data_IF_221529236703
#
_entry.id   IF_221529236703
#
_cell.length_a   1.000
_cell.length_b   1.000
_cell.length_c   1.000
_cell.angle_alpha   90.00
_cell.angle_beta   90.00
_cell.angle_gamma   90.00
#
_symmetry.space_group_name_H-M   'P 1'
#
loop_
_entity.id
_entity.type
_entity.pdbx_description
1 polymer ?
#
# COMPACT_ATOMS: atom_id res chain seq x y z
N UNK A 1 3.57 6.19 1.09
CA UNK A 1 4.84 5.79 1.67
C UNK A 1 5.87 7.27 1.98
N UNK A 2 5.71 7.87 0.48
CA UNK A 2 7.28 8.84 1.02
C UNK A 2 7.07 10.02 2.06
N UNK A 3 5.64 10.39 2.27
CA UNK A 3 5.44 11.40 3.20
C UNK A 3 5.83 10.59 4.88
N UNK A 4 5.87 9.60 4.85
CA UNK A 4 5.86 8.90 6.26
C UNK A 4 7.41 8.28 6.30
N UNK A 5 8.17 8.71 5.01
CA UNK A 5 9.88 8.17 5.13
C UNK A 5 10.39 8.87 5.99
N UNK A 6 10.35 10.11 6.19
CA UNK A 6 10.37 11.31 7.34
C UNK A 6 10.33 11.07 8.71
N UNK A 7 9.40 10.15 8.63
CA UNK A 7 8.76 9.81 10.63
C UNK A 7 9.75 9.04 10.65
N UNK A 8 11.09 8.96 11.21
CA UNK A 8 12.33 8.25 11.63
C UNK A 8 11.92 7.82 13.09
N UNK A 9 12.00 6.58 13.71
CA UNK A 9 11.52 5.91 14.76
C UNK A 9 12.97 5.14 15.07
N UNK A 10 14.02 5.75 15.93
CA UNK A 10 15.31 4.79 16.37
C UNK A 10 14.71 4.03 17.23
N UNK A 11 15.49 3.05 16.81
CA UNK A 11 15.82 1.38 17.82
C UNK A 11 16.71 1.37 18.10
N UNK A 12 17.44 1.81 19.52
CA UNK A 12 18.26 2.01 19.88
C UNK A 12 18.97 0.24 20.05
N UNK A 13 20.55 0.00 19.03
CA UNK A 13 21.15 -1.40 19.68
C UNK A 13 20.93 -1.90 21.00
N UNK A 14 20.59 -3.15 21.42
CA UNK A 14 21.10 -4.14 22.21
C UNK A 14 22.53 -4.74 22.70
N UNK A 15 22.87 -5.14 23.01
CA UNK A 15 24.26 -5.77 23.04
C UNK A 15 24.33 -6.42 24.80
N UNK A 16 24.25 -7.27 24.39
CA UNK A 16 24.34 -8.26 24.70
C UNK A 16 25.70 -9.44 24.84
N UNK A 17 25.46 -10.36 25.89
CA UNK A 17 27.68 -11.33 25.82
C UNK A 17 27.07 -12.21 24.64
N UNK A 18 26.11 -12.61 24.00
CA UNK A 18 26.24 -13.16 23.02
C UNK A 18 25.47 -12.92 21.86
N UNK A 19 25.31 -11.84 21.74
CA UNK A 19 24.48 -11.17 20.74
C UNK A 19 24.90 -9.21 20.35
N UNK A 20 25.10 -9.10 19.56
CA UNK A 20 24.89 -7.66 19.15
C UNK A 20 24.26 -7.20 18.12
N UNK A 21 22.93 -6.47 18.83
CA UNK A 21 22.06 -6.06 17.49
C UNK A 21 22.36 -4.61 17.41
N UNK A 22 22.69 -3.93 16.24
CA UNK A 22 23.21 -3.02 15.73
C UNK A 22 21.97 -1.89 15.84
N UNK A 23 22.28 -0.48 15.90
CA UNK A 23 21.08 0.56 15.99
C UNK A 23 20.87 0.50 14.60
N UNK A 24 18.79 0.39 14.88
CA UNK A 24 18.89 0.53 13.15
C UNK A 24 17.27 1.40 13.24
N UNK A 25 17.03 2.21 12.28
CA UNK A 25 16.50 2.97 12.05
C UNK A 25 14.75 2.81 11.07
N UNK A 26 13.73 2.91 11.57
CA UNK A 26 12.72 2.35 11.21
C UNK A 26 11.69 3.23 10.52
N UNK A 27 11.32 3.71 9.38
CA UNK A 27 10.55 5.15 9.27
C UNK A 27 8.92 4.52 9.42
N UNK A 28 8.30 5.45 9.54
CA UNK A 28 6.36 5.57 9.34
C UNK A 28 6.09 4.58 8.06
N UNK A 29 6.84 4.59 7.31
CA UNK A 29 6.28 4.16 5.84
C UNK A 29 6.81 2.39 6.03
N UNK A 30 7.79 2.36 6.24
CA UNK A 30 8.27 0.90 7.00
C UNK A 30 7.17 0.09 7.68
N UNK A 31 6.74 0.78 9.02
CA UNK A 31 5.84 0.54 9.82
C UNK A 31 3.90 0.16 8.87
N UNK A 32 4.02 1.26 8.39
CA UNK A 32 2.52 1.31 7.59
C UNK A 32 2.54 -0.34 6.20
N UNK A 33 3.79 0.14 5.71
CA UNK A 33 3.65 -1.60 5.03
C UNK A 33 3.42 -2.59 5.39
N UNK A 34 3.96 -2.70 6.64
CA UNK A 34 4.41 -4.34 7.53
C UNK A 34 2.97 -4.27 8.03
N UNK A 35 2.55 -3.33 8.51
CA UNK A 35 0.90 -3.69 9.00
C UNK A 35 0.09 -4.24 7.49
N UNK A 36 -0.46 -3.34 6.73
CA UNK A 36 -1.01 -3.45 5.45
C UNK A 36 -0.49 -4.74 4.99
N UNK A 37 0.60 -5.61 4.74
CA UNK A 37 0.89 -6.66 4.22
C UNK A 37 0.80 -7.80 5.00
N UNK A 38 0.60 -7.65 6.09
CA UNK A 38 0.23 -8.66 7.57
C UNK A 38 -1.43 -8.57 7.28
N UNK A 39 -1.62 -7.97 7.67
CA UNK A 39 -3.23 -7.72 6.92
C UNK A 39 -3.53 -8.51 5.30
N UNK A 40 -2.84 -8.27 4.66
CA UNK A 40 -3.06 -8.97 3.43
C UNK A 40 -3.08 -10.27 3.34
N UNK A 41 -2.04 -10.71 4.25
CA UNK A 41 -1.53 -12.47 4.13
C UNK A 41 -3.06 -12.57 5.25
N UNK A 42 -3.64 -12.71 6.42
CA UNK A 42 -4.27 -12.60 7.11
C UNK A 42 -5.61 -13.01 6.14
N UNK A 43 -5.76 -12.21 4.97
CA UNK A 43 -6.96 -12.04 4.02
C UNK A 43 -6.42 -13.70 2.97
N UNK A 44 -5.41 -13.15 2.30
CA UNK A 44 -5.27 -14.43 1.36
C UNK A 44 -3.16 -14.20 1.36
N UNK A 45 -2.92 -16.00 1.29
CA UNK A 45 -1.38 -15.86 1.59
C UNK A 45 -0.68 -15.49 0.40
N UNK A 46 -1.40 -15.79 -0.88
CA UNK A 46 -0.61 -15.37 -2.23
C UNK A 46 -1.12 -14.37 -2.61
N UNK A 47 -2.41 -13.56 -2.46
CA UNK A 47 -2.47 -12.13 -2.27
C UNK A 47 -1.46 -11.00 -1.34
N UNK A 48 -1.33 -11.57 -0.42
CA UNK A 48 -0.44 -11.07 0.58
C UNK A 48 0.84 -11.26 0.10
N UNK A 49 2.06 -12.15 -0.58
CA UNK A 49 2.79 -12.19 -1.08
C UNK A 49 3.20 -11.12 -2.29
N UNK A 50 2.28 -11.13 -3.08
CA UNK A 50 2.05 -10.00 -3.83
C UNK A 50 2.33 -8.68 -3.75
N UNK A 51 1.54 -8.42 -3.00
CA UNK A 51 1.19 -6.88 -2.44
C UNK A 51 2.52 -6.62 -1.51
N UNK A 52 3.27 -7.66 -0.64
CA UNK A 52 4.79 -7.42 0.08
C UNK A 52 5.41 -7.54 -1.43
N UNK A 53 5.83 -8.31 -2.34
CA UNK A 53 6.45 -7.66 -3.53
C UNK A 53 6.36 -5.89 -4.20
N UNK A 54 5.13 -5.66 -3.81
CA UNK A 54 5.05 -4.47 -4.80
C UNK A 54 4.78 -3.72 -3.62
N UNK A 55 4.73 -3.22 -2.37
CA UNK A 55 5.01 -2.66 -1.40
C UNK A 55 6.34 -1.89 -1.47
N UNK A 56 6.94 -3.74 -1.15
CA UNK A 56 8.69 -3.30 -1.15
C UNK A 56 9.22 -2.65 -2.21
N UNK A 57 8.97 -2.85 -3.19
CA UNK A 57 9.68 -1.87 -4.88
C UNK A 57 9.02 -0.81 -4.42
N UNK A 58 8.23 -0.52 -3.99
CA UNK A 58 7.48 1.19 -3.82
C UNK A 58 8.46 1.44 -2.70
N UNK A 59 8.57 0.92 -1.74
CA UNK A 59 9.48 1.89 -0.65
C UNK A 59 10.74 1.59 -0.85
N UNK A 60 11.37 1.11 -1.46
CA UNK A 60 12.85 0.87 -2.61
C UNK A 60 12.48 1.83 -3.67
N UNK A 61 11.61 2.10 -4.10
CA UNK A 61 11.60 3.01 -4.81
C UNK A 61 11.37 4.10 -4.87
N UNK A 62 11.21 4.75 -3.02
CA UNK A 62 10.79 6.45 -2.38
C UNK A 62 11.98 6.86 -1.48
N UNK A 63 13.31 5.91 -1.83
CA UNK A 63 13.89 6.16 -0.83
C UNK A 63 14.74 7.45 -1.40
N UNK A 64 15.07 7.19 -3.01
CA UNK A 64 15.74 8.66 -3.37
C UNK A 64 14.65 10.25 -3.62
N UNK A 65 13.79 9.77 -2.98
CA UNK A 65 12.61 10.94 -2.94
C UNK A 65 12.93 11.51 -1.32
N UNK A 66 12.61 10.63 -0.49
CA UNK A 66 12.87 10.09 0.90
C UNK A 66 14.09 11.46 1.61
N UNK A 67 15.01 10.93 0.56
CA UNK A 67 16.32 11.36 0.88
C UNK A 67 16.90 13.00 0.14
N UNK A 68 16.26 13.75 -0.52
CA UNK A 68 16.01 15.18 -1.17
C UNK A 68 15.97 16.16 -0.48
N UNK A 69 16.24 17.61 -0.39
CA UNK A 69 16.00 18.47 0.30
C UNK A 69 14.19 18.51 0.92
N UNK A 70 13.56 19.55 2.05
CA UNK A 70 12.28 19.55 2.61
C UNK A 70 11.73 19.76 1.15
N UNK A 71 11.79 20.88 0.67
CA UNK A 71 11.17 21.35 -0.57
C UNK A 71 10.30 20.50 -1.71
N UNK A 72 11.68 19.70 -2.15
CA UNK A 72 11.26 18.81 -3.52
C UNK A 72 11.08 17.53 -2.81
N UNK A 73 11.21 17.18 -1.94
CA UNK A 73 10.35 16.12 -0.83
C UNK A 73 9.18 15.76 -0.35
N UNK A 74 8.72 17.23 -0.26
CA UNK A 74 7.42 17.26 0.36
C UNK A 74 6.24 17.41 -0.76
N UNK A 75 6.92 18.53 -1.95
CA UNK A 75 6.04 18.59 -3.12
C UNK A 75 6.07 17.48 -4.17
N UNK A 76 6.91 16.34 -4.20
CA UNK A 76 6.79 15.56 -5.08
C UNK A 76 5.83 14.57 -4.26
N UNK A 77 5.76 14.55 -2.64
CA UNK A 77 5.19 13.62 -1.89
C UNK A 77 3.54 13.83 -1.89
N UNK A 78 3.18 15.38 -1.74
CA UNK A 78 1.64 16.03 -2.15
C UNK A 78 1.48 15.83 -3.37
N UNK A 79 2.88 15.62 -4.55
CA UNK A 79 1.93 16.00 -5.98
C UNK A 79 1.45 14.46 -6.12
N UNK A 80 2.32 13.30 -5.83
CA UNK A 80 1.96 11.93 -5.72
C UNK A 80 0.58 11.44 -5.03
N UNK A 81 0.36 11.97 -4.26
CA UNK A 81 -0.50 11.76 -3.22
C UNK A 81 -2.08 12.56 -3.67
N UNK A 82 -1.90 14.05 -4.10
CA UNK A 82 -3.06 14.51 -4.53
C UNK A 82 -3.28 13.65 -5.62
N UNK A 83 -2.24 13.33 -6.76
CA UNK A 83 -2.30 12.89 -8.14
C UNK A 83 -3.24 11.71 -7.83
N UNK A 84 -2.66 10.76 -6.72
CA UNK A 84 -3.24 9.16 -6.01
C UNK A 84 -4.97 9.32 -5.86
N UNK A 85 -4.74 10.55 -5.28
CA UNK A 85 -6.68 10.91 -5.07
C UNK A 85 -7.66 11.27 -6.22
N UNK A 86 -6.93 11.93 -6.92
CA UNK A 86 -7.36 12.17 -8.71
C UNK A 86 -7.78 11.08 -9.11
N UNK A 87 -6.66 10.29 -9.32
CA UNK A 87 -6.77 9.10 -10.06
C UNK A 87 -7.99 8.41 -9.37
N UNK A 88 -8.33 8.06 -8.19
CA UNK A 88 -9.33 7.28 -7.36
C UNK A 88 -10.46 7.74 -7.21
N UNK A 89 -10.37 9.29 -7.49
CA UNK A 89 -12.28 9.48 -7.78
C UNK A 89 -12.46 9.91 -9.20
N UNK A 90 -11.96 9.99 -9.93
CA UNK A 90 -12.13 9.59 -11.42
C UNK A 90 -12.76 8.04 -11.68
N UNK A 91 -12.27 6.86 -10.76
CA UNK A 91 -11.87 5.58 -11.18
C UNK A 91 -13.88 5.41 -10.26
N UNK A 92 -13.60 5.76 -9.29
CA UNK A 92 -15.32 5.59 -8.78
C UNK A 92 -16.30 6.68 -9.25
N UNK A 93 -16.11 7.77 -9.70
CA UNK A 93 -16.95 8.55 -10.90
C UNK A 93 -17.44 7.90 -11.54
N UNK A 94 -16.23 6.65 -12.71
CA UNK A 94 -16.50 6.04 -13.92
C UNK A 94 -17.78 4.39 -12.75
N UNK A 95 -16.91 3.60 -12.09
CA UNK A 95 -17.92 3.23 -10.93
C UNK A 95 -19.14 3.29 -10.93
N UNK A 96 -19.51 4.52 -10.65
CA UNK A 96 -20.82 5.30 -10.22
C UNK A 96 -20.90 4.92 -8.57
N UNK A 97 -19.66 4.29 -7.83
CA UNK A 97 -19.97 3.73 -6.59
C UNK A 97 -19.19 4.94 -5.69
N UNK A 98 -19.32 4.80 -4.21
CA UNK A 98 -18.60 6.09 -3.94
C UNK A 98 -17.32 5.54 -3.05
N UNK A 99 -16.37 5.86 -2.69
CA UNK A 99 -15.23 5.45 -2.25
C UNK A 99 -15.34 4.82 -0.67
N UNK A 100 -14.64 3.37 -0.99
CA UNK A 100 -15.29 2.58 0.69
C UNK A 100 -14.78 3.55 1.77
N UNK A 101 -13.73 3.97 1.45
CA UNK A 101 -12.88 4.74 2.82
C UNK A 101 -13.86 6.06 3.59
N UNK A 102 -15.26 6.60 2.39
CA UNK A 102 -16.10 7.31 3.13
C UNK A 102 -17.05 6.89 3.82
N UNK A 103 -16.91 5.18 4.03
CA UNK A 103 -17.71 4.59 4.86
C UNK A 103 -17.24 4.14 6.18
N UNK A 104 -15.45 3.43 6.03
CA UNK A 104 -14.70 2.83 6.81
C UNK A 104 -13.25 3.20 6.54
N UNK A 105 -12.12 3.86 7.02
CA UNK A 105 -10.86 3.91 7.32
C UNK A 105 -9.96 3.05 6.81
N UNK A 106 -10.73 1.54 6.83
CA UNK A 106 -10.12 0.34 6.38
C UNK A 106 -9.57 0.35 4.58
N UNK A 107 -10.87 0.98 4.47
CA UNK A 107 -11.22 0.89 3.09
C UNK A 107 -9.86 1.59 2.25
N UNK A 108 -9.04 2.92 2.61
CA UNK A 108 -8.26 2.65 2.21
C UNK A 108 -6.63 1.88 2.37
N UNK A 109 -6.73 1.05 3.15
CA UNK A 109 -6.03 0.07 2.87
C UNK A 109 -6.25 -1.36 1.73
N UNK A 110 -8.02 -1.01 1.84
CA UNK A 110 -8.13 -2.57 0.85
C UNK A 110 -8.43 -2.27 -0.38
N UNK A 111 -8.34 -0.91 -0.76
CA UNK A 111 -8.16 0.13 -2.35
C UNK A 111 -6.77 -0.28 -3.11
N UNK A 112 -5.76 -0.50 -2.87
CA UNK A 112 -4.51 -0.77 -3.29
C UNK A 112 -4.57 -2.32 -3.77
N UNK A 113 -5.16 -3.39 -2.61
CA UNK A 113 -5.26 -4.51 -2.93
C UNK A 113 -6.29 -4.92 -3.79
N UNK A 114 -7.48 -4.21 -3.74
CA UNK A 114 -8.89 -4.13 -4.92
C UNK A 114 -8.44 -3.91 -6.11
N UNK A 115 -7.16 -2.82 -6.84
CA UNK A 115 -6.57 -2.66 -7.63
C UNK A 115 -5.68 -3.52 -8.37
N UNK A 116 -5.22 -4.40 -7.57
CA UNK A 116 -4.15 -5.35 -8.09
C UNK A 116 -5.22 -6.37 -8.34
N UNK A 117 -6.07 -6.82 -7.41
CA UNK A 117 -6.94 -7.98 -7.62
C UNK A 117 -7.51 -7.62 -9.19
N UNK A 118 -8.17 -7.02 -9.80
CA UNK A 118 -8.75 -6.36 -10.71
C UNK A 118 -7.86 -6.37 -12.12
N UNK A 119 -6.72 -6.09 -11.62
CA UNK A 119 -5.52 -5.99 -12.77
C UNK A 119 -5.12 -7.72 -12.72
N UNK A 120 -5.17 -8.58 -11.70
CA UNK A 120 -4.64 -9.89 -12.01
C UNK A 120 -6.04 -10.52 -12.82
N UNK A 121 -7.52 -10.63 -12.42
CA UNK A 121 -8.32 -10.73 -13.19
C UNK A 121 -8.29 -10.36 -14.87
N UNK A 122 -7.79 -9.12 -14.83
CA UNK A 122 -8.04 -8.84 -16.17
C UNK A 122 -6.53 -9.33 -17.17
N UNK A 123 -5.62 -10.08 -16.14
CA UNK A 123 -4.86 -10.67 -17.04
C UNK A 123 -5.23 -12.46 -16.81
N UNK A 124 -6.58 -12.76 -16.18
CA UNK A 124 -6.69 -14.41 -16.09
C UNK A 124 -6.39 -14.78 -15.38
N UNK A 125 -6.11 -14.14 -13.92
CA UNK A 125 -4.97 -15.08 -12.82
C UNK A 125 -6.93 -15.06 -11.90
N UNK A 126 -6.76 -15.80 -11.13
CA UNK A 126 -8.11 -15.50 -9.66
C UNK A 126 -9.42 -15.86 -10.15
N UNK A 127 -9.89 -16.56 -11.55
CA UNK A 127 -11.01 -16.51 -12.32
C UNK A 127 -12.10 -17.29 -11.20
N UNK A 128 -11.95 -17.95 -10.03
CA UNK A 128 -12.49 -18.63 -9.09
C UNK A 128 -12.84 -17.83 -7.68
N UNK A 129 -11.88 -16.44 -7.95
CA UNK A 129 -12.41 -15.32 -6.91
C UNK A 129 -13.34 -14.69 -7.38
N UNK A 130 -12.99 -14.01 -9.19
CA UNK A 130 -13.04 -12.79 -9.97
C UNK A 130 -15.20 -13.71 -10.07
N UNK A 131 -15.20 -14.93 -9.74
CA UNK A 131 -16.65 -15.29 -10.29
C UNK A 131 -17.31 -15.58 -9.02
N UNK A 132 -16.61 -15.16 -7.79
CA UNK A 132 -17.46 -15.13 -6.45
C UNK A 132 -17.49 -14.17 -6.37
N UNK A 133 -16.37 -12.74 -6.32
CA UNK A 133 -16.80 -11.78 -6.24
C UNK A 133 -17.71 -10.95 -7.14
N UNK A 134 -18.02 -11.34 -8.46
CA UNK A 134 -19.12 -11.27 -9.00
C UNK A 134 -20.73 -11.84 -8.87
N UNK A 135 -20.43 -12.67 -8.35
CA UNK A 135 -21.81 -13.35 -7.79
C UNK A 135 -22.57 -12.50 -6.92
N UNK A 136 -21.65 -11.52 -5.93
CA UNK A 136 -22.03 -11.16 -4.71
C UNK A 136 -21.86 -9.63 -5.00
N UNK A 137 -20.99 -8.92 -5.29
CA UNK A 137 -20.73 -7.43 -5.62
C UNK A 137 -21.22 -6.90 -7.03
N UNK A 138 -22.08 -7.68 -7.78
CA UNK A 138 -22.08 -7.71 -9.51
C UNK A 138 -21.14 -7.50 -10.22
N UNK A 139 -20.89 -7.59 -11.81
CA UNK A 139 -19.56 -7.33 -12.42
C UNK A 139 -19.37 -5.96 -12.41
N UNK A 140 -18.07 -5.94 -12.22
CA UNK A 140 -17.72 -4.25 -12.56
C UNK A 140 -17.77 -3.85 -14.15
N UNK A 141 -17.84 -2.75 -14.05
CA UNK A 141 -18.12 -2.27 -15.37
C UNK A 141 -17.29 -1.49 -15.80
N UNK A 142 -16.13 -2.27 -16.70
CA UNK A 142 -15.57 -2.13 -17.60
C UNK A 142 -15.62 -1.14 -18.45
#
# INVERSE_FOLDING_TARGET
MCLLARIQIPFDGFVTDSLMINSVVIDGAQLFVLASVVYYFMLSFSLGFIMAVIFTLLLVGAQPIAAMAFWPWLSIGVGVFVFGWVLQFIGHYYEGKKPAFVDDLIGLIIGPLYVTVELLFLMGFYKTLEDEVNAIAGPTKA
#
